data_IF_760338455685
#
_entry.id   IF_760338455685
#
_cell.length_a   1.000
_cell.length_b   1.000
_cell.length_c   1.000
_cell.angle_alpha   90.00
_cell.angle_beta   90.00
_cell.angle_gamma   90.00
#
_symmetry.space_group_name_H-M   'P 1'
#
loop_
_entity.id
_entity.type
_entity.pdbx_description
1 polymer ?
#
# COMPACT_ATOMS: atom_id res chain seq x y z
N UNK A 1 -72.04 -16.23 17.04
CA UNK A 1 -72.79 -15.66 15.79
C UNK A 1 -71.52 -14.97 14.96
N UNK A 2 -70.60 -16.23 14.50
CA UNK A 2 -70.30 -17.38 13.39
C UNK A 2 -71.13 -17.12 11.87
N UNK A 3 -70.53 -17.05 10.70
CA UNK A 3 -69.95 -18.03 10.34
C UNK A 3 -68.62 -17.54 9.06
N UNK A 4 -67.44 -17.75 8.73
CA UNK A 4 -66.99 -18.18 7.66
C UNK A 4 -67.01 -17.99 6.24
N UNK A 5 -65.46 -17.32 5.79
CA UNK A 5 -64.91 -18.27 4.51
C UNK A 5 -65.00 -17.96 3.07
N UNK A 6 -64.17 -17.59 2.73
CA UNK A 6 -63.29 -18.14 1.23
C UNK A 6 -62.78 -17.19 0.62
N UNK A 7 -61.65 -17.87 0.06
CA UNK A 7 -60.51 -17.07 -1.19
C UNK A 7 -60.75 -16.47 -2.52
N UNK A 8 -59.97 -15.94 -3.09
CA UNK A 8 -59.54 -16.24 -4.36
C UNK A 8 -58.67 -15.72 -4.49
N UNK A 9 -57.30 -15.87 -5.53
CA UNK A 9 -56.20 -15.51 -6.33
C UNK A 9 -56.43 -14.35 -7.16
N UNK A 10 -54.84 -13.56 -7.19
CA UNK A 10 -55.20 -12.76 -9.10
C UNK A 10 -54.91 -11.36 -9.54
N UNK A 11 -53.42 -11.43 -9.47
CA UNK A 11 -52.99 -10.98 -10.76
C UNK A 11 -53.54 -9.19 -10.77
N UNK A 12 -52.84 -8.41 -10.73
CA UNK A 12 -52.09 -7.22 -11.59
C UNK A 12 -51.06 -7.25 -12.18
N UNK A 13 -50.81 -6.75 -13.88
CA UNK A 13 -50.08 -6.84 -14.57
C UNK A 13 -49.27 -5.34 -14.37
N UNK A 14 -48.11 -5.47 -15.06
CA UNK A 14 -47.18 -3.91 -14.58
C UNK A 14 -47.74 -3.53 -16.49
N UNK A 15 -48.01 -2.17 -17.36
CA UNK A 15 -48.05 -1.42 -18.53
C UNK A 15 -46.92 -1.82 -19.12
N UNK A 16 -47.81 -1.85 -20.69
CA UNK A 16 -46.95 -1.68 -21.71
C UNK A 16 -45.75 -0.94 -21.92
N UNK A 17 -45.44 0.16 -21.09
CA UNK A 17 -44.72 0.79 -21.24
C UNK A 17 -42.96 0.34 -20.94
N UNK A 18 -42.91 -0.78 -19.85
CA UNK A 18 -41.70 -0.99 -19.40
C UNK A 18 -40.83 -2.17 -20.56
N UNK A 19 -41.78 -2.69 -21.81
CA UNK A 19 -41.21 -3.55 -22.26
C UNK A 19 -40.56 -3.02 -23.70
N UNK A 20 -41.31 -1.97 -23.87
CA UNK A 20 -40.75 -0.80 -25.08
C UNK A 20 -39.00 -0.44 -24.76
N UNK A 21 -38.61 0.13 -23.37
CA UNK A 21 -37.19 0.45 -23.13
C UNK A 21 -36.32 -0.99 -22.93
N UNK A 22 -36.84 -1.87 -22.47
CA UNK A 22 -35.74 -2.95 -22.49
C UNK A 22 -35.46 -3.87 -23.60
N UNK A 23 -36.61 -3.90 -24.75
CA UNK A 23 -36.36 -3.76 -26.07
C UNK A 23 -35.66 -3.05 -27.16
N UNK A 24 -35.71 -2.17 -26.54
CA UNK A 24 -34.68 -0.68 -27.40
C UNK A 24 -33.34 -0.75 -26.78
N UNK A 25 -32.90 -0.68 -25.55
CA UNK A 25 -31.51 -1.39 -25.11
C UNK A 25 -31.11 -2.76 -25.57
N UNK A 26 -31.71 -3.85 -25.43
CA UNK A 26 -31.43 -5.04 -26.11
C UNK A 26 -30.89 -4.50 -27.49
N UNK A 27 -31.47 -4.16 -28.39
CA UNK A 27 -31.24 -3.70 -30.25
C UNK A 27 -29.95 -3.00 -30.06
N UNK A 28 -29.96 -1.81 -28.98
CA UNK A 28 -28.66 -0.90 -29.01
C UNK A 28 -27.66 -1.47 -28.85
N UNK A 29 -27.35 -2.48 -28.33
CA UNK A 29 -26.78 -3.63 -27.53
C UNK A 29 -25.61 -3.95 -28.99
N UNK A 30 -27.09 -5.18 -29.66
CA UNK A 30 -26.55 -6.18 -30.59
C UNK A 30 -26.09 -5.47 -31.94
N UNK A 31 -26.82 -4.06 -32.04
CA UNK A 31 -26.17 -3.25 -33.03
C UNK A 31 -24.72 -2.52 -32.76
N UNK A 32 -24.20 -2.48 -31.89
CA UNK A 32 -22.54 -2.05 -31.28
C UNK A 32 -21.71 -3.21 -31.28
N UNK A 33 -22.55 -4.23 -31.24
CA UNK A 33 -21.74 -5.58 -31.16
C UNK A 33 -21.66 -6.29 -32.30
N UNK A 34 -22.24 -6.02 -33.01
CA UNK A 34 -21.86 -6.33 -34.75
C UNK A 34 -21.26 -4.89 -35.62
N UNK A 35 -21.27 -4.24 -35.23
CA UNK A 35 -20.66 -2.91 -35.39
C UNK A 35 -19.25 -2.87 -35.21
N UNK A 36 -18.83 -3.87 -33.80
CA UNK A 36 -17.14 -4.12 -33.43
C UNK A 36 -17.00 -5.25 -34.39
N UNK A 37 -17.90 -6.22 -34.40
CA UNK A 37 -17.68 -7.56 -35.07
C UNK A 37 -17.39 -6.85 -36.47
N UNK A 38 -17.92 -5.68 -37.20
CA UNK A 38 -17.73 -5.79 -38.79
C UNK A 38 -16.16 -4.83 -38.80
N UNK A 39 -16.05 -3.82 -37.82
CA UNK A 39 -14.53 -2.85 -37.21
C UNK A 39 -13.79 -4.41 -37.92
N UNK A 40 -13.43 -5.40 -36.13
CA UNK A 40 -12.60 -6.50 -36.10
C UNK A 40 -12.27 -7.03 -37.56
N UNK A 41 -13.64 -7.36 -38.17
CA UNK A 41 -13.61 -8.28 -39.48
C UNK A 41 -12.78 -7.63 -40.52
N UNK A 42 -13.09 -6.01 -40.53
CA UNK A 42 -12.52 -5.31 -41.76
C UNK A 42 -10.86 -5.15 -41.60
N UNK A 43 -10.51 -4.69 -40.27
CA UNK A 43 -9.27 -4.41 -39.62
C UNK A 43 -8.62 -5.62 -39.94
N UNK A 44 -8.86 -7.04 -40.03
CA UNK A 44 -8.20 -8.27 -40.00
C UNK A 44 -8.19 -8.39 -41.33
N UNK A 45 -9.18 -8.02 -42.11
CA UNK A 45 -8.62 -8.34 -43.55
C UNK A 45 -7.87 -7.56 -44.42
N UNK A 46 -7.53 -6.24 -43.63
CA UNK A 46 -6.45 -5.33 -43.98
C UNK A 46 -5.16 -5.43 -43.87
N UNK A 47 -4.89 -6.58 -42.36
CA UNK A 47 -4.20 -6.74 -41.61
C UNK A 47 -3.66 -8.04 -42.70
N UNK A 48 -4.56 -9.01 -42.76
CA UNK A 48 -4.03 -10.89 -43.58
C UNK A 48 -3.66 -10.11 -44.95
N UNK A 49 -4.14 -9.11 -45.92
CA UNK A 49 -3.59 -8.67 -46.57
C UNK A 49 -2.03 -7.95 -46.54
N UNK A 50 -1.89 -6.80 -45.98
CA UNK A 50 -0.46 -6.49 -45.48
C UNK A 50 0.11 -7.95 -45.54
N UNK A 51 0.08 -8.30 -44.50
CA UNK A 51 0.75 -10.04 -44.33
C UNK A 51 0.95 -10.66 -45.84
N UNK A 52 0.07 -10.72 -47.03
CA UNK A 52 0.17 -11.93 -47.90
C UNK A 52 1.42 -10.74 -48.64
N UNK A 53 1.00 -9.28 -49.00
CA UNK A 53 2.22 -9.06 -49.10
C UNK A 53 3.82 -8.43 -48.67
N UNK A 54 4.06 -9.00 -48.19
CA UNK A 54 5.13 -8.90 -47.32
C UNK A 54 6.25 -10.14 -47.89
N UNK A 55 6.14 -10.86 -49.33
CA UNK A 55 6.78 -11.79 -49.88
C UNK A 55 8.14 -10.92 -50.22
N UNK A 56 8.92 -11.12 -49.22
CA UNK A 56 10.35 -9.80 -49.95
C UNK A 56 10.91 -10.72 -50.31
N UNK A 57 11.49 -10.48 -51.71
CA UNK A 57 12.68 -11.17 -52.40
C UNK A 57 13.62 -10.82 -51.97
N UNK A 58 13.95 -12.54 -51.51
CA UNK A 58 15.76 -12.97 -51.58
C UNK A 58 16.47 -12.67 -52.23
N UNK A 59 17.34 -11.15 -51.96
CA UNK A 59 18.92 -10.26 -52.44
C UNK A 59 19.38 -11.25 -52.05
N UNK A 60 20.42 -11.72 -53.45
CA UNK A 60 21.56 -12.35 -53.28
C UNK A 60 22.46 -12.56 -52.34
N UNK A 61 23.10 -11.76 -51.46
CA UNK A 61 23.62 -11.37 -50.60
C UNK A 61 24.07 -12.53 -49.03
N UNK A 62 22.24 -12.85 -48.83
CA UNK A 62 22.24 -14.09 -47.91
C UNK A 62 22.55 -15.51 -48.36
N UNK A 63 22.79 -15.72 -49.87
CA UNK A 63 23.30 -17.06 -49.99
C UNK A 63 24.72 -17.02 -50.02
N UNK A 64 25.67 -16.22 -49.91
CA UNK A 64 27.27 -16.22 -49.87
C UNK A 64 27.83 -16.20 -48.44
N UNK A 65 26.95 -16.16 -47.23
CA UNK A 65 27.40 -15.83 -46.24
C UNK A 65 27.31 -17.67 -45.13
N UNK A 66 26.17 -18.54 -46.02
CA UNK A 66 25.86 -19.80 -45.32
C UNK A 66 26.98 -20.75 -45.50
N UNK A 67 27.94 -20.28 -46.64
CA UNK A 67 29.23 -21.45 -46.77
C UNK A 67 30.54 -21.59 -46.46
N UNK A 68 30.55 -20.69 -45.28
CA UNK A 68 32.03 -20.43 -44.81
C UNK A 68 32.23 -21.34 -43.56
N UNK A 69 31.16 -21.85 -42.40
CA UNK A 69 30.32 -22.19 -41.03
C UNK A 69 30.04 -23.43 -41.23
N UNK A 70 30.72 -24.61 -41.42
CA UNK A 70 30.72 -25.98 -41.58
C UNK A 70 29.16 -26.72 -40.42
N UNK A 71 28.09 -27.15 -41.24
CA UNK A 71 27.86 -28.52 -40.30
C UNK A 71 27.21 -28.46 -39.23
N UNK A 72 25.76 -27.57 -39.24
CA UNK A 72 24.71 -27.73 -38.48
C UNK A 72 23.53 -27.53 -39.62
N UNK A 73 22.05 -28.46 -39.32
CA UNK A 73 21.06 -28.54 -40.11
C UNK A 73 20.31 -26.98 -39.64
N UNK A 74 20.44 -26.55 -40.66
CA UNK A 74 19.97 -25.48 -40.76
C UNK A 74 18.33 -24.95 -40.72
N UNK A 75 17.36 -25.90 -41.03
CA UNK A 75 15.71 -25.90 -41.19
C UNK A 75 15.54 -25.80 -39.84
N UNK A 76 16.21 -26.34 -39.00
CA UNK A 76 15.48 -26.41 -37.51
C UNK A 76 15.49 -25.25 -36.88
N UNK A 77 16.91 -24.59 -37.26
CA UNK A 77 17.20 -23.33 -36.50
C UNK A 77 16.42 -21.86 -37.16
N UNK A 78 16.34 -21.99 -38.38
CA UNK A 78 15.19 -20.95 -39.34
C UNK A 78 13.94 -20.97 -38.45
N UNK A 79 13.39 -22.25 -38.30
CA UNK A 79 12.06 -22.20 -37.75
C UNK A 79 11.46 -21.49 -36.60
N UNK A 80 12.73 -22.06 -35.64
CA UNK A 80 12.72 -21.25 -34.27
C UNK A 80 12.65 -20.16 -34.01
N UNK A 81 13.53 -19.41 -34.47
CA UNK A 81 14.38 -17.81 -34.39
C UNK A 81 12.80 -17.22 -35.50
N UNK A 82 12.27 -17.73 -36.60
CA UNK A 82 11.27 -16.70 -36.73
C UNK A 82 10.01 -17.03 -36.58
N UNK A 83 9.77 -18.14 -35.82
CA UNK A 83 8.87 -18.17 -34.66
C UNK A 83 8.59 -17.56 -33.27
N UNK A 84 9.26 -16.85 -33.17
CA UNK A 84 9.95 -16.54 -31.76
C UNK A 84 9.64 -15.04 -31.94
N UNK A 85 10.47 -14.49 -33.16
CA UNK A 85 10.34 -13.05 -33.86
C UNK A 85 8.71 -12.75 -34.08
N UNK A 86 8.35 -13.76 -34.82
CA UNK A 86 6.81 -12.93 -35.16
C UNK A 86 6.14 -13.35 -34.01
N UNK A 87 6.21 -14.19 -33.02
CA UNK A 87 5.23 -14.29 -31.42
C UNK A 87 5.35 -12.93 -30.79
N UNK A 88 6.88 -12.31 -30.51
CA UNK A 88 7.34 -11.53 -30.07
C UNK A 88 6.57 -10.41 -30.68
N UNK A 89 6.58 -10.39 -31.83
CA UNK A 89 6.36 -8.69 -32.48
C UNK A 89 4.19 -8.97 -32.46
N UNK A 90 3.63 -9.55 -32.58
CA UNK A 90 2.03 -9.80 -32.65
C UNK A 90 2.06 -9.96 -30.87
N UNK A 91 3.01 -10.29 -29.91
CA UNK A 91 2.69 -9.97 -28.76
C UNK A 91 2.32 -8.01 -28.56
N UNK A 92 3.99 -7.47 -29.38
CA UNK A 92 4.19 -5.91 -28.73
C UNK A 92 3.02 -5.52 -29.92
N UNK A 93 2.49 -5.70 -31.00
CA UNK A 93 1.46 -5.08 -31.78
C UNK A 93 -0.12 -5.40 -30.89
N UNK A 94 -0.24 -6.53 -30.15
CA UNK A 94 -1.57 -6.71 -29.58
C UNK A 94 -1.23 -5.84 -28.29
N UNK A 95 0.29 -5.59 -27.57
CA UNK A 95 0.08 -4.69 -26.78
C UNK A 95 -0.26 -2.97 -26.83
N UNK A 96 -0.05 -3.15 -27.87
CA UNK A 96 -0.27 -1.48 -28.49
C UNK A 96 -1.54 -1.44 -29.00
N UNK A 97 -1.88 -2.36 -29.68
CA UNK A 97 -3.41 -2.31 -29.68
C UNK A 97 -4.32 -2.22 -28.83
N UNK A 98 -4.27 -3.28 -27.00
CA UNK A 98 -5.04 -3.05 -26.58
C UNK A 98 -4.57 -1.61 -25.62
N UNK A 99 -3.30 -0.52 -25.70
CA UNK A 99 -2.90 0.64 -25.52
C UNK A 99 -3.31 1.21 -26.08
N UNK A 100 -3.85 1.49 -27.06
CA UNK A 100 -4.45 2.03 -27.70
C UNK A 100 -5.92 2.08 -28.32
N UNK A 101 -6.84 1.30 -27.49
CA UNK A 101 -7.98 0.69 -27.27
C UNK A 101 -8.15 1.32 -25.93
N UNK A 102 -7.38 1.63 -25.29
CA UNK A 102 -7.76 1.80 -23.77
C UNK A 102 -7.87 3.67 -23.55
N UNK A 103 -6.67 4.08 -24.46
CA UNK A 103 -6.85 5.44 -24.25
C UNK A 103 -8.01 6.26 -25.28
N UNK A 104 -8.02 5.34 -26.79
CA UNK A 104 -9.48 6.08 -26.92
C UNK A 104 -10.67 5.69 -26.43
N UNK A 105 -10.82 4.97 -25.71
CA UNK A 105 -12.21 4.43 -24.97
C UNK A 105 -12.05 5.64 -23.80
N UNK A 106 -10.90 6.01 -23.18
CA UNK A 106 -10.70 6.91 -22.25
C UNK A 106 -10.87 8.59 -22.86
N UNK A 107 -10.57 8.63 -24.16
CA UNK A 107 -11.17 9.73 -24.74
C UNK A 107 -12.95 10.02 -24.93
N UNK A 108 -13.10 8.91 -25.81
CA UNK A 108 -14.35 9.04 -25.88
C UNK A 108 -15.28 8.88 -24.12
N UNK A 109 -14.99 8.44 -23.44
CA UNK A 109 -15.79 8.91 -22.21
C UNK A 109 -15.79 10.26 -21.36
N UNK A 110 -14.13 10.85 -22.04
CA UNK A 110 -14.53 12.07 -21.29
C UNK A 110 -14.79 13.12 -22.49
N UNK A 111 -15.12 12.98 -23.70
CA UNK A 111 -16.05 13.42 -25.04
C UNK A 111 -17.66 13.22 -24.70
N UNK A 112 -17.90 11.91 -24.57
CA UNK A 112 -19.62 11.77 -24.47
C UNK A 112 -20.02 12.52 -23.36
N UNK A 113 -19.67 13.29 -22.20
CA UNK A 113 -20.02 13.86 -21.11
C UNK A 113 -20.69 12.98 -20.17
N UNK A 114 -20.78 11.14 -20.08
CA UNK A 114 -21.30 10.60 -19.36
C UNK A 114 -20.61 10.22 -17.91
N UNK A 115 -21.46 11.05 -16.57
CA UNK A 115 -21.17 10.52 -15.74
C UNK A 115 -20.07 9.50 -15.55
N UNK A 116 -18.80 9.28 -14.83
CA UNK A 116 -18.24 8.09 -14.09
C UNK A 116 -19.16 7.54 -13.16
N UNK A 117 -19.84 6.70 -13.72
CA UNK A 117 -20.61 5.33 -12.84
C UNK A 117 -20.33 5.34 -11.52
N UNK A 118 -21.18 5.65 -10.49
CA UNK A 118 -21.35 5.24 -9.01
C UNK A 118 -20.46 4.19 -8.67
N UNK A 119 -20.18 3.05 -9.52
CA UNK A 119 -19.91 1.99 -8.86
C UNK A 119 -18.24 1.83 -9.16
N UNK A 120 -17.77 2.88 -10.28
CA UNK A 120 -16.12 3.24 -10.48
C UNK A 120 -15.73 3.88 -9.63
N UNK A 121 -16.68 5.27 -9.55
CA UNK A 121 -16.40 6.17 -8.35
C UNK A 121 -16.56 5.46 -6.93
N UNK A 122 -16.92 4.36 -6.91
CA UNK A 122 -17.30 3.65 -5.29
C UNK A 122 -16.15 2.89 -5.25
N UNK A 123 -15.59 1.83 -6.31
CA UNK A 123 -14.55 1.45 -6.20
C UNK A 123 -13.05 2.26 -6.33
N UNK A 124 -12.91 2.97 -6.79
CA UNK A 124 -12.04 4.10 -6.92
C UNK A 124 -11.76 4.91 -5.33
N UNK A 125 -13.11 5.31 -4.83
CA UNK A 125 -13.28 5.54 -3.04
C UNK A 125 -12.94 4.72 -2.38
N UNK A 126 -13.26 3.91 -2.36
CA UNK A 126 -12.75 2.57 -1.58
C UNK A 126 -11.38 1.90 -1.66
N UNK A 127 -10.89 2.06 -2.76
CA UNK A 127 -9.39 1.87 -2.93
C UNK A 127 -8.39 3.35 -1.81
N UNK A 128 -8.83 4.36 -2.17
CA UNK A 128 -8.69 5.24 -1.94
C UNK A 128 -8.70 5.60 -0.39
N UNK A 129 -10.11 5.02 0.12
CA UNK A 129 -10.26 4.91 1.48
C UNK A 129 -9.11 4.13 2.64
N UNK A 130 -8.07 3.20 1.71
CA UNK A 130 -7.67 1.84 2.41
C UNK A 130 -6.25 2.25 2.77
N UNK A 131 -5.46 3.40 2.52
CA UNK A 131 -4.35 3.51 2.37
C UNK A 131 -3.90 4.16 4.48
N UNK A 132 -5.06 4.68 4.58
CA UNK A 132 -4.33 5.03 6.53
C UNK A 132 -4.96 3.87 7.14
N UNK A 133 -3.70 3.82 7.83
CA UNK A 133 -3.95 3.09 9.47
C UNK A 133 -3.84 4.22 10.69
N UNK A 134 -4.37 3.72 12.09
CA UNK A 134 -4.20 4.39 13.39
C UNK A 134 -3.37 3.39 14.31
N UNK A 135 -2.51 4.28 15.10
CA UNK A 135 -1.78 2.84 15.78
C UNK A 135 -2.72 3.24 17.27
N UNK A 136 -3.11 2.12 17.89
CA UNK A 136 -3.70 1.85 18.93
C UNK A 136 -2.22 1.15 20.09
N UNK A 137 -2.13 2.77 20.80
CA UNK A 137 -1.12 2.70 22.22
C UNK A 137 -2.20 2.49 23.03
N UNK A 138 -1.59 1.89 24.14
CA UNK A 138 -2.65 1.19 25.53
C UNK A 138 -1.85 2.14 26.59
N UNK A 139 -0.79 2.75 26.63
CA UNK A 139 -0.03 3.43 28.23
C UNK A 139 -0.71 4.63 28.63
N UNK A 140 -2.02 3.94 28.88
CA UNK A 140 -3.19 5.27 29.63
C UNK A 140 -4.02 4.64 30.45
N UNK A 141 -4.50 5.30 31.84
CA UNK A 141 -4.98 4.57 32.67
C UNK A 141 -6.78 5.39 32.54
N UNK A 142 -7.13 6.18 32.09
CA UNK A 142 -8.15 6.78 31.38
C UNK A 142 -8.92 5.80 29.72
N UNK A 143 -8.20 5.14 29.32
CA UNK A 143 -8.88 4.70 28.11
C UNK A 143 -9.69 4.12 27.96
N UNK A 144 -10.73 3.91 27.10
CA UNK A 144 -11.92 3.41 26.47
C UNK A 144 -12.00 1.65 26.58
N UNK A 145 -12.66 0.91 26.63
CA UNK A 145 -12.46 -0.64 26.96
C UNK A 145 -12.20 -1.19 24.92
N UNK A 146 -11.38 -2.30 25.12
CA UNK A 146 -10.70 -2.73 23.41
C UNK A 146 -11.92 -2.56 22.46
N UNK A 147 -13.14 -3.53 22.92
CA UNK A 147 -14.25 -3.34 22.31
C UNK A 147 -15.17 -2.10 21.79
N UNK A 148 -14.73 -1.12 22.59
CA UNK A 148 -15.07 0.55 22.26
C UNK A 148 -14.55 0.87 21.12
N UNK A 149 -13.17 0.81 21.62
CA UNK A 149 -11.93 1.30 20.41
C UNK A 149 -12.52 0.68 19.09
N UNK A 150 -12.21 -0.69 19.23
CA UNK A 150 -12.70 -1.39 17.79
C UNK A 150 -13.61 -1.00 17.04
N UNK A 151 -15.27 -0.42 17.59
CA UNK A 151 -16.60 0.01 17.53
C UNK A 151 -16.00 1.34 17.15
N UNK A 152 -15.38 1.98 17.49
CA UNK A 152 -14.32 3.46 17.30
C UNK A 152 -14.03 3.06 15.78
N UNK A 153 -13.17 2.67 15.85
CA UNK A 153 -12.13 2.54 14.64
C UNK A 153 -13.05 2.54 13.43
N UNK A 154 -14.35 1.31 13.66
CA UNK A 154 -15.60 1.16 12.16
C UNK A 154 -16.61 2.14 12.40
N UNK A 155 -16.72 3.18 13.15
CA UNK A 155 -17.49 4.03 13.38
C UNK A 155 -16.60 5.11 12.21
N UNK A 156 -16.15 5.30 12.36
CA UNK A 156 -14.86 6.34 11.95
C UNK A 156 -13.96 6.02 10.60
N UNK A 157 -14.35 4.85 9.78
CA UNK A 157 -14.00 4.12 8.61
C UNK A 157 -12.10 3.90 8.69
N UNK A 158 -11.95 3.66 10.09
CA UNK A 158 -10.54 3.30 9.98
C UNK A 158 -10.28 2.02 9.83
N UNK A 159 -9.36 1.29 8.91
CA UNK A 159 -9.56 -0.19 8.45
C UNK A 159 -8.33 -0.61 8.70
N UNK A 160 -7.45 0.09 9.08
CA UNK A 160 -6.07 -0.63 10.05
C UNK A 160 -5.75 -0.19 10.94
N UNK A 161 -5.02 -1.02 11.91
CA UNK A 161 -5.18 -0.79 13.13
C UNK A 161 -3.38 -1.41 13.30
N UNK A 162 -2.74 -0.46 13.93
CA UNK A 162 -1.37 -1.25 14.58
C UNK A 162 -1.31 -1.54 16.17
N UNK A 163 -1.25 -1.96 16.82
CA UNK A 163 -0.85 -2.57 18.21
C UNK A 163 0.72 -2.97 18.30
N UNK A 164 0.93 -2.55 19.47
CA UNK A 164 2.40 -2.98 19.81
C UNK A 164 3.20 -4.14 20.74
N UNK A 165 1.86 -4.43 21.45
CA UNK A 165 1.75 -6.33 22.02
C UNK A 165 0.73 -7.12 21.54
N UNK A 166 0.72 -8.42 21.76
CA UNK A 166 -0.52 -9.26 21.41
C UNK A 166 -1.15 -9.36 22.47
N UNK A 167 -1.76 -8.16 22.71
CA UNK A 167 -2.73 -7.49 23.90
C UNK A 167 -4.20 -8.99 23.67
N UNK A 168 -4.86 -9.63 24.35
CA UNK A 168 -5.70 -10.72 24.47
C UNK A 168 -7.06 -10.11 24.11
N UNK A 169 -7.41 -9.01 24.74
CA UNK A 169 -8.42 -8.56 25.08
C UNK A 169 -8.72 -7.12 23.71
N UNK A 170 -7.88 -7.10 23.25
CA UNK A 170 -7.64 -6.41 21.70
C UNK A 170 -7.43 -7.91 20.73
N UNK A 171 -7.73 -8.50 20.86
CA UNK A 171 -7.12 -9.60 20.04
C UNK A 171 -8.89 -10.07 19.33
N UNK A 172 -9.74 -10.24 21.32
CA UNK A 172 -10.48 -11.05 20.88
C UNK A 172 -11.50 -9.30 20.19
N UNK A 173 -11.58 -8.36 20.73
CA UNK A 173 -12.43 -7.46 20.35
C UNK A 173 -12.51 -7.14 18.84
N UNK A 174 -11.29 -7.53 18.21
CA UNK A 174 -10.79 -7.30 16.68
C UNK A 174 -11.12 -8.48 15.89
N UNK A 175 -11.98 -9.54 16.35
CA UNK A 175 -12.51 -10.75 15.71
C UNK A 175 -13.54 -10.37 14.93
N UNK A 176 -13.54 -10.60 13.79
CA UNK A 176 -15.31 -10.28 12.70
C UNK A 176 -14.54 -8.53 12.32
N UNK A 177 -14.03 -7.77 12.69
CA UNK A 177 -14.22 -6.38 13.06
C UNK A 177 -13.73 -6.04 11.42
N UNK A 178 -13.04 -6.79 10.56
CA UNK A 178 -12.30 -6.77 9.20
C UNK A 178 -11.08 -5.44 8.82
N UNK A 179 -11.08 -5.49 10.18
CA UNK A 179 -9.66 -4.25 10.15
C UNK A 179 -8.17 -5.30 10.02
N UNK A 180 -7.65 -4.74 9.09
CA UNK A 180 -6.04 -5.13 9.20
C UNK A 180 -5.45 -4.61 9.97
N UNK A 181 -4.36 -5.76 11.21
CA UNK A 181 -3.73 -5.41 12.03
C UNK A 181 -1.99 -5.48 11.69
N UNK A 182 -1.75 -4.90 12.13
CA UNK A 182 0.06 -4.74 12.54
C UNK A 182 0.11 -5.20 13.63
N UNK A 183 0.55 -6.50 13.76
CA UNK A 183 1.12 -6.68 15.42
C UNK A 183 1.99 -6.94 15.73
N UNK A 184 2.67 -5.66 16.62
CA UNK A 184 3.67 -6.18 17.05
C UNK A 184 4.55 -7.13 18.27
N UNK A 185 5.90 -7.18 18.05
CA UNK A 185 6.61 -7.74 19.29
C UNK A 185 7.49 -6.88 19.71
N UNK A 186 6.74 -6.75 21.16
CA UNK A 186 7.52 -5.75 21.81
C UNK A 186 9.19 -6.15 22.18
N UNK A 187 9.97 -5.01 22.35
CA UNK A 187 11.52 -5.38 22.28
C UNK A 187 11.87 -6.71 23.22
N UNK A 188 11.27 -6.59 24.43
CA UNK A 188 11.36 -7.37 25.75
C UNK A 188 11.56 -8.73 25.49
N UNK A 189 10.94 -9.28 24.28
CA UNK A 189 11.00 -10.71 23.46
C UNK A 189 11.67 -10.82 22.51
N UNK A 190 12.14 -9.81 22.16
CA UNK A 190 13.26 -10.37 21.03
C UNK A 190 14.31 -11.70 21.50
N UNK A 191 14.90 -11.59 22.23
CA UNK A 191 15.76 -12.31 22.61
C UNK A 191 15.04 -13.79 22.96
N UNK A 192 13.79 -13.98 23.75
CA UNK A 192 13.10 -15.41 23.81
C UNK A 192 12.81 -16.01 22.23
N UNK A 193 12.45 -15.26 21.08
CA UNK A 193 12.27 -15.62 19.89
C UNK A 193 13.41 -15.91 19.12
N UNK A 194 14.64 -16.01 19.79
CA UNK A 194 15.64 -16.39 18.64
C UNK A 194 15.81 -17.74 19.04
N UNK A 195 14.87 -18.57 19.81
CA UNK A 195 14.32 -19.66 19.91
C UNK A 195 13.45 -19.96 18.82
N UNK A 196 13.55 -20.96 18.09
CA UNK A 196 12.21 -21.46 17.12
C UNK A 196 11.06 -22.32 17.83
N UNK A 197 11.41 -22.91 18.68
CA UNK A 197 10.54 -23.26 19.54
C UNK A 197 9.59 -22.46 20.68
N UNK A 198 9.73 -21.35 20.99
CA UNK A 198 9.54 -20.19 21.60
C UNK A 198 8.56 -19.47 20.72
N UNK A 199 8.74 -19.09 19.22
CA UNK A 199 8.63 -18.38 18.57
C UNK A 199 7.99 -19.28 17.76
N UNK A 200 7.80 -20.36 17.37
CA UNK A 200 6.46 -21.24 16.93
C UNK A 200 5.43 -21.23 17.69
N UNK A 201 5.73 -21.17 19.08
CA UNK A 201 4.66 -20.84 20.29
C UNK A 201 3.97 -19.69 20.28
N UNK A 202 4.92 -18.61 19.99
CA UNK A 202 4.42 -17.27 20.14
C UNK A 202 3.44 -17.16 18.94
N UNK A 203 3.61 -17.24 17.45
CA UNK A 203 2.90 -17.68 16.39
C UNK A 203 1.61 -18.26 16.84
N UNK A 204 1.78 -19.79 17.15
CA UNK A 204 0.74 -20.42 17.43
C UNK A 204 -0.48 -19.39 18.16
N UNK A 205 -0.09 -18.67 19.24
CA UNK A 205 -0.65 -18.43 20.55
C UNK A 205 -1.66 -17.29 20.30
N UNK A 206 -0.75 -16.15 19.71
CA UNK A 206 -0.73 -15.02 19.41
C UNK A 206 -1.73 -14.65 17.43
N UNK A 207 -1.61 -15.42 16.50
CA UNK A 207 -1.53 -15.38 15.41
C UNK A 207 -2.63 -16.44 14.63
N UNK A 208 -2.22 -17.87 14.45
CA UNK A 208 -3.13 -18.81 14.41
C UNK A 208 -3.98 -19.03 14.81
N UNK A 209 -4.20 -18.91 16.35
CA UNK A 209 -5.59 -18.93 17.08
C UNK A 209 -6.49 -17.56 16.94
N UNK A 210 -6.22 -16.61 16.32
CA UNK A 210 -7.35 -15.62 15.42
C UNK A 210 -7.01 -15.62 14.47
N UNK A 211 -6.35 -16.37 13.87
CA UNK A 211 -6.45 -15.91 12.03
C UNK A 211 -7.65 -15.69 11.39
N UNK A 212 -8.70 -17.02 11.76
CA UNK A 212 -9.78 -17.15 11.35
C UNK A 212 -10.68 -15.97 11.27
N UNK A 213 -10.56 -14.82 12.17
CA UNK A 213 -11.14 -13.95 12.50
C UNK A 213 -10.86 -12.20 12.50
N UNK A 214 -9.16 -12.66 12.79
CA UNK A 214 -8.63 -11.26 12.78
C UNK A 214 -7.74 -11.49 11.61
N UNK A 215 -7.75 -9.75 10.71
CA UNK A 215 -7.19 -9.55 9.06
C UNK A 215 -5.19 -9.25 10.15
N UNK A 216 -5.15 -10.21 10.45
CA UNK A 216 -3.30 -9.83 9.92
C UNK A 216 -2.36 -9.67 9.00
N UNK A 217 -1.85 -8.25 9.02
CA UNK A 217 -1.28 -7.98 7.37
C UNK A 217 0.27 -7.88 7.62
N UNK A 218 0.66 -7.76 8.78
CA UNK A 218 1.95 -7.30 9.49
C UNK A 218 2.22 -8.04 10.38
N UNK A 219 3.45 -8.43 11.19
CA UNK A 219 4.10 -8.88 12.34
C UNK A 219 5.23 -7.86 12.01
N UNK A 220 5.79 -6.75 13.48
CA UNK A 220 6.48 -5.70 13.34
C UNK A 220 7.19 -6.45 14.32
N UNK A 221 8.33 -6.87 14.44
CA UNK A 221 9.25 -7.81 15.08
C UNK A 221 9.94 -6.85 15.32
N UNK A 222 9.87 -6.00 16.91
CA UNK A 222 10.30 -4.95 17.45
C UNK A 222 9.95 -3.66 16.82
N UNK A 223 10.32 -2.78 17.59
CA UNK A 223 9.81 -0.96 17.03
C UNK A 223 11.45 -0.47 17.77
N UNK A 224 11.71 0.40 16.63
CA UNK A 224 12.70 1.10 16.81
C UNK A 224 13.94 0.61 17.60
N UNK A 225 14.53 -0.54 17.57
CA UNK A 225 15.41 -1.01 18.16
C UNK A 225 17.27 -0.12 17.46
N UNK A 226 17.69 0.58 18.34
CA UNK A 226 19.35 0.65 18.81
C UNK A 226 19.92 -0.22 17.99
N UNK A 227 20.86 0.01 16.72
CA UNK A 227 21.88 -0.85 16.57
C UNK A 227 22.85 -0.94 17.63
N UNK A 228 22.77 -0.44 18.24
CA UNK A 228 23.99 -0.44 19.86
C UNK A 228 23.07 -1.57 20.91
N UNK A 229 22.01 -1.22 21.08
CA UNK A 229 20.97 -2.05 21.96
C UNK A 229 21.37 -3.61 21.84
N UNK A 230 21.22 -4.12 23.33
CA UNK A 230 21.19 -5.67 23.67
C UNK A 230 20.61 -6.43 22.62
N UNK A 231 19.32 -5.85 22.11
CA UNK A 231 18.32 -6.86 21.77
C UNK A 231 18.29 -6.75 19.98
N UNK A 232 19.27 -5.81 19.77
CA UNK A 232 19.56 -5.45 17.88
C UNK A 232 20.14 -7.02 17.40
N UNK A 233 20.83 -7.13 17.88
CA UNK A 233 21.44 -8.78 17.59
C UNK A 233 20.08 -9.56 17.46
N UNK A 234 19.28 -10.04 18.00
CA UNK A 234 18.11 -11.09 18.11
C UNK A 234 16.69 -10.32 16.96
N UNK A 235 16.95 -9.38 16.43
CA UNK A 235 15.94 -8.65 15.56
C UNK A 235 16.01 -9.42 14.76
N UNK A 236 16.92 -10.27 13.54
CA UNK A 236 16.87 -10.28 12.78
C UNK A 236 16.64 -12.36 12.96
N UNK A 237 17.05 -12.98 13.65
CA UNK A 237 17.18 -14.28 14.25
C UNK A 237 15.61 -14.47 14.62
N UNK A 238 14.76 -13.61 15.34
CA UNK A 238 13.38 -13.71 15.73
C UNK A 238 12.55 -13.30 14.59
N UNK A 239 12.86 -12.28 13.35
CA UNK A 239 11.78 -12.37 11.91
C UNK A 239 11.88 -13.69 11.79
N UNK A 240 13.28 -14.37 11.42
CA UNK A 240 13.26 -15.42 10.59
C UNK A 240 12.43 -16.77 11.21
N UNK A 241 12.69 -17.21 13.06
CA UNK A 241 11.92 -17.58 13.73
C UNK A 241 10.61 -17.53 13.04
N UNK A 242 10.03 -16.39 13.37
CA UNK A 242 8.39 -16.12 12.98
C UNK A 242 8.18 -16.19 11.86
N UNK A 243 8.45 -15.71 10.92
CA UNK A 243 8.59 -16.64 9.27
C UNK A 243 8.10 -17.81 9.21
N UNK A 244 9.29 -18.20 9.42
CA UNK A 244 9.28 -19.34 9.69
C UNK A 244 7.64 -20.98 10.09
N UNK A 245 7.62 -20.03 11.27
CA UNK A 245 6.36 -20.31 12.14
C UNK A 245 5.23 -19.88 11.17
N UNK A 246 5.17 -18.64 10.69
CA UNK A 246 3.89 -18.19 9.70
C UNK A 246 3.86 -19.22 8.20
N UNK A 247 5.20 -19.36 7.65
CA UNK A 247 5.22 -20.31 6.53
C UNK A 247 4.64 -21.38 6.90
N UNK A 248 4.87 -22.24 8.26
CA UNK A 248 4.09 -23.52 8.55
C UNK A 248 2.83 -23.61 9.08
N UNK A 249 2.19 -22.70 8.90
CA UNK A 249 0.65 -22.28 9.01
C UNK A 249 -0.01 -22.30 7.75
N UNK A 250 0.89 -21.98 6.34
CA UNK A 250 0.23 -21.39 5.63
C UNK A 250 0.05 -19.97 5.42
N UNK A 251 0.52 -19.10 6.11
CA UNK A 251 0.34 -17.86 6.20
C UNK A 251 1.05 -16.51 5.58
N UNK A 252 2.29 -17.17 5.06
CA UNK A 252 2.96 -16.15 4.58
C UNK A 252 2.76 -15.23 3.36
N UNK A 253 1.83 -15.33 2.70
CA UNK A 253 0.58 -14.80 1.67
C UNK A 253 0.28 -13.94 2.10
N UNK A 254 -0.58 -13.95 3.36
CA UNK A 254 -1.40 -13.22 3.79
C UNK A 254 -0.69 -12.17 4.99
N UNK A 255 0.37 -12.82 5.82
CA UNK A 255 0.85 -12.16 6.55
C UNK A 255 1.98 -11.55 6.61
N UNK A 256 2.58 -10.26 6.24
CA UNK A 256 4.09 -10.17 6.19
C UNK A 256 5.15 -10.05 7.25
N UNK A 257 5.96 -10.50 7.82
CA UNK A 257 6.90 -10.55 8.61
C UNK A 257 8.01 -9.33 8.53
N UNK A 258 7.99 -8.40 9.36
CA UNK A 258 8.91 -7.19 9.29
C UNK A 258 9.35 -6.67 10.44
N UNK A 259 9.69 -5.43 10.51
CA UNK A 259 10.30 -4.73 11.59
C UNK A 259 10.21 -3.22 11.45
N UNK A 260 9.66 -2.46 12.58
CA UNK A 260 9.65 -1.51 12.61
C UNK A 260 10.71 -0.23 13.46
N UNK A 261 11.66 0.73 12.08
CA UNK A 261 12.94 1.49 12.06
C UNK A 261 12.19 2.97 12.28
N UNK A 262 12.99 3.70 12.88
CA UNK A 262 12.99 5.03 12.77
C UNK A 262 13.77 5.75 11.79
N UNK A 263 13.81 7.16 11.38
CA UNK A 263 14.68 7.50 10.85
C UNK A 263 16.14 7.82 11.25
N UNK A 264 16.46 7.77 12.57
CA UNK A 264 17.36 7.40 12.69
C UNK A 264 18.72 6.61 12.68
N UNK A 265 18.39 6.03 12.10
CA UNK A 265 18.91 4.99 11.57
C UNK A 265 20.20 5.69 9.95
N UNK A 266 19.33 6.43 9.39
CA UNK A 266 20.01 7.14 8.46
C UNK A 266 21.23 8.48 8.77
N UNK A 267 22.26 8.05 8.13
CA UNK A 267 23.92 8.90 8.27
C UNK A 267 23.63 9.83 7.28
N UNK A 268 22.66 9.90 6.62
CA UNK A 268 22.46 11.50 5.65
C UNK A 268 21.21 11.29 5.26
N UNK A 269 21.06 12.08 5.17
CA UNK A 269 19.49 12.13 4.38
C UNK A 269 19.10 13.98 3.92
N UNK A 270 20.24 14.48 3.45
CA UNK A 270 19.89 15.89 2.90
C UNK A 270 21.09 16.06 2.04
N UNK A 271 20.89 15.97 0.22
CA UNK A 271 19.64 16.62 -0.42
C UNK A 271 18.93 14.85 -0.06
N UNK A 272 18.09 14.73 0.06
CA UNK A 272 17.00 13.48 -0.06
C UNK A 272 17.39 12.37 -0.65
N UNK A 273 18.25 12.97 -2.10
CA UNK A 273 18.98 11.49 -2.95
C UNK A 273 20.46 11.04 -2.31
N UNK A 274 20.80 11.79 -1.29
CA UNK A 274 21.98 11.71 -0.72
C UNK A 274 21.63 10.27 0.36
N UNK A 275 20.46 10.14 0.96
CA UNK A 275 20.17 9.25 1.97
C UNK A 275 20.84 7.90 1.74
N UNK A 276 21.21 7.42 2.62
CA UNK A 276 22.14 6.60 3.31
C UNK A 276 21.78 6.11 4.74
N UNK A 277 21.74 5.04 4.80
CA UNK A 277 22.68 4.48 6.37
C UNK A 277 23.37 4.51 6.84
N UNK A 278 23.51 4.66 8.18
CA UNK A 278 24.76 5.10 8.42
C UNK A 278 25.72 3.79 8.78
N UNK A 279 27.20 4.01 8.92
CA UNK A 279 28.09 3.22 9.13
C UNK A 279 27.91 2.39 10.20
N UNK A 280 27.51 2.33 11.47
CA UNK A 280 26.39 1.97 12.71
C UNK A 280 25.38 1.20 12.67
N UNK A 281 24.44 1.79 11.79
CA UNK A 281 23.38 1.08 11.52
C UNK A 281 23.68 -0.12 10.41
N UNK A 282 24.51 0.19 9.79
CA UNK A 282 24.69 -1.08 8.21
C UNK A 282 24.59 -2.29 8.53
N UNK A 283 25.39 -2.79 9.79
CA UNK A 283 25.82 -4.34 9.73
C UNK A 283 24.16 -4.78 10.54
N UNK A 284 23.06 -4.47 11.02
CA UNK A 284 22.12 -3.87 11.51
C UNK A 284 21.09 -4.20 10.62
N UNK A 285 21.03 -3.09 9.88
CA UNK A 285 19.76 -2.79 8.47
C UNK A 285 19.95 -3.95 7.33
N UNK A 286 21.19 -4.04 6.84
CA UNK A 286 21.63 -4.33 5.23
C UNK A 286 20.77 -6.10 5.64
N UNK A 287 21.53 -7.27 6.63
CA UNK A 287 21.01 -8.23 6.79
C UNK A 287 19.38 -8.48 6.55
N UNK A 288 19.05 -7.39 7.52
CA UNK A 288 17.31 -7.38 7.66
C UNK A 288 16.48 -7.10 6.51
N UNK A 289 17.34 -5.73 5.06
CA UNK A 289 17.08 -5.18 4.16
C UNK A 289 16.58 -6.65 3.20
N UNK A 290 17.40 -7.52 3.15
CA UNK A 290 18.09 -8.89 2.14
C UNK A 290 17.00 -9.70 2.40
N UNK A 291 16.84 -9.89 3.81
CA UNK A 291 15.53 -10.92 4.38
C UNK A 291 14.01 -10.19 4.04
N UNK A 292 13.89 -9.00 4.55
CA UNK A 292 12.56 -8.31 3.48
C UNK A 292 12.73 -8.69 1.96
N UNK A 293 13.26 -8.12 1.42
CA UNK A 293 13.45 -8.56 0.04
C UNK A 293 13.04 -10.15 -0.50
N UNK A 294 13.64 -11.24 0.34
CA UNK A 294 13.52 -12.16 0.35
C UNK A 294 12.19 -12.54 -0.02
N UNK A 295 11.57 -12.33 1.09
CA UNK A 295 10.39 -12.88 1.40
C UNK A 295 8.82 -12.01 0.99
N UNK A 296 9.47 -10.80 0.52
CA UNK A 296 8.14 -9.76 -0.24
C UNK A 296 7.48 -9.17 1.04
N UNK A 297 8.22 -8.69 1.74
CA UNK A 297 7.85 -7.96 3.24
C UNK A 297 8.40 -6.61 2.69
N UNK A 298 7.11 -5.45 3.21
CA UNK A 298 7.68 -4.40 2.95
C UNK A 298 8.67 -4.48 4.46
N UNK A 299 9.34 -2.64 4.74
CA UNK A 299 9.91 -2.56 5.37
C UNK A 299 8.95 -1.63 6.41
N UNK A 300 8.72 -1.29 7.46
CA UNK A 300 7.99 -0.23 8.45
C UNK A 300 8.75 0.71 8.96
N UNK A 301 8.59 1.89 8.68
CA UNK A 301 9.69 3.16 9.51
C UNK A 301 8.44 4.32 9.76
N UNK A 302 8.85 4.49 10.81
CA UNK A 302 7.98 5.47 12.00
C UNK A 302 8.98 6.52 11.42
N UNK A 303 8.44 8.12 10.86
CA UNK A 303 8.46 8.73 9.98
C UNK A 303 7.69 10.10 10.88
N UNK A 304 8.47 10.83 11.42
CA UNK A 304 7.86 12.00 12.46
C UNK A 304 8.79 13.51 11.59
N UNK A 305 7.57 14.14 10.65
CA UNK A 305 8.70 15.24 10.45
C UNK A 305 8.08 16.36 11.60
N UNK A 306 8.13 16.07 12.91
CA UNK A 306 7.45 17.09 13.60
C UNK A 306 9.02 16.67 14.41
N UNK A 307 9.81 15.90 14.86
CA UNK A 307 10.81 15.80 15.75
C UNK A 307 11.81 16.49 14.56
N UNK A 308 12.01 16.43 13.48
CA UNK A 308 13.12 16.94 12.50
C UNK A 308 12.81 18.61 12.62
N UNK A 309 11.55 18.85 12.57
CA UNK A 309 11.46 20.61 12.58
C UNK A 309 11.49 20.97 14.45
N UNK A 310 11.58 20.35 15.10
CA UNK A 310 11.75 20.46 16.86
C UNK A 310 13.05 20.95 17.00
N UNK A 311 13.60 19.70 16.41
CA UNK A 311 15.41 19.66 16.65
C UNK A 311 16.25 20.51 15.52
N UNK A 312 15.45 21.03 14.67
CA UNK A 312 16.15 21.85 13.92
C UNK A 312 15.31 23.57 12.88
N UNK A 313 14.66 24.21 14.36
CA UNK A 313 13.51 25.17 13.55
C UNK A 313 14.12 26.24 13.04
N UNK A 314 15.51 26.79 12.45
CA UNK A 314 15.98 27.56 11.99
C UNK A 314 16.19 27.20 10.64
N UNK A 315 16.23 25.94 10.53
CA UNK A 315 16.42 25.78 8.90
C UNK A 315 15.55 25.00 8.25
N UNK A 316 14.38 23.95 9.15
CA UNK A 316 13.49 23.28 8.67
C UNK A 316 11.90 24.70 9.16
N UNK A 317 11.56 25.45 8.34
CA UNK A 317 9.91 26.36 8.44
C UNK A 317 8.86 24.96 8.64
N UNK A 318 7.80 25.63 9.43
CA UNK A 318 6.71 24.73 9.77
C UNK A 318 5.95 24.27 8.74
N UNK A 319 5.76 25.33 8.03
CA UNK A 319 5.10 25.40 6.47
C UNK A 319 6.00 24.18 5.96
N UNK A 320 7.05 23.76 5.68
CA UNK A 320 7.61 22.51 5.52
C UNK A 320 7.46 21.44 6.01
N UNK A 321 6.89 21.64 6.89
CA UNK A 321 6.97 20.37 8.01
C UNK A 321 5.16 19.97 7.84
N UNK A 322 4.46 20.92 7.83
CA UNK A 322 3.12 20.98 7.89
C UNK A 322 2.52 20.26 6.44
N UNK A 323 3.20 20.72 5.58
CA UNK A 323 2.81 20.13 4.38
C UNK A 323 1.86 21.65 3.66
N UNK A 324 2.05 22.43 4.21
CA UNK A 324 1.61 24.38 3.70
C UNK A 324 2.79 25.29 2.76
N UNK A 325 3.73 24.78 2.66
CA UNK A 325 4.63 25.19 2.08
C UNK A 325 3.86 25.60 0.59
N UNK A 326 4.22 27.04 0.17
CA UNK A 326 3.89 27.31 -1.20
C UNK A 326 4.17 26.85 -2.74
N UNK A 327 5.07 25.75 -2.35
CA UNK A 327 5.78 25.10 -3.49
C UNK A 327 6.96 24.63 -2.93
N UNK A 328 7.79 24.17 -3.66
CA UNK A 328 9.08 23.67 -3.33
C UNK A 328 10.09 23.82 -2.31
N UNK A 329 10.44 23.42 -1.61
CA UNK A 329 11.76 23.65 -0.10
C UNK A 329 12.81 23.47 -1.07
N UNK A 330 12.61 22.08 -1.26
CA UNK A 330 13.90 21.36 -1.59
C UNK A 330 14.53 20.86 -2.81
N UNK A 331 15.30 21.29 -3.67
CA UNK A 331 15.33 21.09 -5.03
C UNK A 331 16.62 19.62 -5.08
N UNK A 332 15.87 18.76 -5.42
CA UNK A 332 17.05 17.76 -5.44
C UNK A 332 16.88 16.95 -6.79
N UNK A 333 17.79 17.36 -7.74
CA UNK A 333 18.23 17.15 -9.04
C UNK A 333 16.58 17.35 -9.84
N UNK A 334 15.80 16.23 -10.17
CA UNK A 334 14.49 16.26 -10.80
C UNK A 334 13.14 16.06 -9.85
N UNK A 335 13.50 15.88 -8.43
CA UNK A 335 12.64 15.65 -7.66
C UNK A 335 12.40 17.40 -6.66
N UNK A 336 11.07 17.67 -6.45
CA UNK A 336 11.64 18.90 -6.00
C UNK A 336 10.13 18.53 -5.01
N UNK A 337 10.94 19.02 -3.93
CA UNK A 337 10.20 18.34 -2.14
C UNK A 337 9.58 19.37 -1.50
N UNK A 338 8.29 19.89 -1.26
CA UNK A 338 7.55 20.70 -0.89
C UNK A 338 6.76 20.31 0.33
N UNK A 339 7.31 19.38 0.65
CA UNK A 339 7.11 18.84 2.13
C UNK A 339 8.07 17.83 2.36
N UNK A 340 7.92 18.20 4.19
CA UNK A 340 9.57 17.71 4.80
C UNK A 340 8.74 16.00 4.74
N UNK A 341 7.88 15.22 5.24
CA UNK A 341 7.58 14.25 4.91
C UNK A 341 8.10 13.04 3.42
N UNK A 342 7.97 14.21 2.39
CA UNK A 342 8.51 13.38 1.18
C UNK A 342 10.18 13.27 1.37
N UNK A 343 10.18 14.17 1.73
CA UNK A 343 11.93 14.22 2.00
C UNK A 343 12.46 13.38 2.87
N UNK A 344 11.76 12.92 4.21
CA UNK A 344 12.31 12.19 5.07
C UNK A 344 12.15 10.81 4.19
N UNK A 345 10.79 10.33 3.60
CA UNK A 345 10.81 9.33 3.30
C UNK A 345 11.19 8.71 1.68
N UNK A 346 11.86 9.80 1.08
CA UNK A 346 12.58 9.42 0.04
C UNK A 346 14.21 9.39 -0.01
N UNK A 347 14.51 9.96 1.42
CA UNK A 347 15.67 9.77 2.11
C UNK A 347 16.05 8.09 2.42
N UNK A 348 14.80 7.72 3.00
CA UNK A 348 15.18 6.29 3.62
C UNK A 348 14.87 5.37 1.90
N UNK A 349 14.16 5.52 1.31
CA UNK A 349 14.13 5.09 -0.19
C UNK A 349 15.32 5.05 -1.15
N UNK A 350 16.42 6.50 -1.28
CA UNK A 350 17.62 6.24 -1.67
C UNK A 350 18.87 5.41 -0.55
N UNK A 351 18.38 5.38 0.53
CA UNK A 351 19.14 4.39 1.12
C UNK A 351 18.83 3.14 0.90
N UNK A 352 17.60 2.63 0.85
CA UNK A 352 17.58 1.17 0.40
C UNK A 352 18.37 1.05 -1.18
N UNK A 353 17.80 1.84 -1.92
CA UNK A 353 18.73 1.79 -3.42
C UNK A 353 20.21 1.48 -3.18
N UNK A 354 20.66 1.95 -2.65
CA UNK A 354 22.33 2.10 -1.78
C UNK A 354 22.38 0.82 -1.34
N UNK A 355 21.24 -0.07 -0.33
CA UNK A 355 21.51 -1.07 0.25
C UNK A 355 21.25 -1.69 -0.40
N UNK A 356 20.93 -1.70 -2.16
CA UNK A 356 20.85 -2.99 -3.25
C UNK A 356 19.23 -3.57 -3.01
N UNK A 357 18.25 -2.84 -2.53
CA UNK A 357 16.97 -2.82 -2.05
C UNK A 357 15.99 -1.59 -3.01
N UNK A 358 16.26 -1.80 -4.22
CA UNK A 358 15.61 -0.44 -4.96
C UNK A 358 13.96 -0.60 -5.06
N UNK A 359 13.85 -1.92 -5.11
CA UNK A 359 12.08 -2.43 -5.18
C UNK A 359 11.37 -2.76 -3.94
N UNK A 360 12.08 -2.33 -2.59
CA UNK A 360 11.36 -2.56 -1.32
C UNK A 360 10.52 -1.73 -1.05
N UNK A 361 9.14 -1.99 -0.72
CA UNK A 361 8.09 -1.23 -0.51
C UNK A 361 8.77 -0.68 1.13
N UNK A 362 8.35 0.78 1.54
CA UNK A 362 8.19 1.09 2.99
C UNK A 362 6.88 1.46 3.25
N UNK A 363 6.29 0.69 4.31
CA UNK A 363 5.19 1.36 4.98
C UNK A 363 5.50 1.80 6.11
N UNK A 364 4.67 3.28 6.02
CA UNK A 364 5.09 4.59 7.56
C UNK A 364 4.23 3.66 8.57
N UNK A 365 4.81 3.13 9.44
CA UNK A 365 4.38 2.35 10.38
C UNK A 365 3.55 3.33 11.95
N UNK A 366 4.25 4.38 12.05
CA UNK A 366 4.14 5.73 12.47
C UNK A 366 4.12 6.96 11.92
N UNK A 367 3.61 7.68 12.08
CA UNK A 367 3.71 9.52 11.95
C UNK A 367 2.42 10.56 12.49
N UNK A 368 2.95 11.34 13.30
CA UNK A 368 1.91 12.11 13.99
C UNK A 368 2.48 13.74 14.54
N UNK A 369 1.47 14.15 15.05
CA UNK A 369 2.10 15.86 15.50
C UNK A 369 1.64 15.88 16.76
N UNK A 370 1.88 16.10 17.95
CA UNK A 370 1.19 15.83 19.11
C UNK A 370 1.05 17.73 19.04
N UNK A 371 -0.46 17.75 20.13
CA UNK A 371 -1.39 18.56 19.89
C UNK A 371 -0.58 19.78 21.25
N UNK A 372 0.16 19.16 22.67
CA UNK A 372 0.66 20.08 23.33
C UNK A 372 1.98 19.21 23.93
N UNK A 373 2.22 20.06 25.00
CA UNK A 373 3.70 19.60 25.37
C UNK A 373 4.84 19.94 25.04
N UNK A 374 5.06 20.82 23.77
CA UNK A 374 6.04 21.62 23.59
C UNK A 374 6.42 22.37 22.57
N UNK A 375 7.23 22.31 21.60
CA UNK A 375 7.10 23.65 21.04
C UNK A 375 6.65 22.95 19.51
N UNK A 376 5.64 24.42 18.97
CA UNK A 376 5.25 23.95 17.80
C UNK A 376 3.61 23.29 18.01
N UNK A 377 3.55 22.54 19.31
CA UNK A 377 2.51 21.44 19.25
C UNK A 377 1.13 22.39 20.15
N UNK A 378 0.29 22.58 19.20
CA UNK A 378 -0.82 23.09 19.28
C UNK A 378 -2.17 22.04 18.25
N UNK A 379 -3.44 22.19 18.79
CA UNK A 379 -4.29 21.64 18.12
C UNK A 379 -4.71 21.93 16.62
N UNK A 380 -4.41 23.29 16.34
CA UNK A 380 -4.32 23.70 14.69
C UNK A 380 -3.28 23.09 14.24
N UNK A 381 -1.74 22.95 14.66
CA UNK A 381 -0.45 22.40 13.80
C UNK A 381 -1.27 20.89 13.37
N UNK A 382 -1.36 20.04 14.93
CA UNK A 382 -1.49 18.57 14.81
C UNK A 382 -2.88 18.32 13.60
N UNK A 383 -4.07 19.29 14.04
CA UNK A 383 -4.96 19.16 12.85
C UNK A 383 -4.69 19.20 11.61
N UNK A 384 -3.80 20.41 11.10
CA UNK A 384 -3.38 20.46 9.76
C UNK A 384 -2.45 19.33 9.35
N UNK A 385 -1.24 19.10 10.42
CA UNK A 385 -0.62 17.70 9.77
C UNK A 385 -1.11 16.30 9.71
N UNK A 386 -2.16 16.13 10.41
CA UNK A 386 -3.17 14.95 10.47
C UNK A 386 -3.77 15.11 8.74
N UNK A 387 -4.92 16.31 8.81
CA UNK A 387 -5.31 16.63 7.54
C UNK A 387 -4.65 16.42 6.41
N UNK A 388 -3.35 16.86 5.87
CA UNK A 388 -2.41 17.11 4.99
C UNK A 388 -1.63 15.56 4.97
N UNK A 389 -1.41 14.97 5.70
CA UNK A 389 -0.78 13.95 5.73
C UNK A 389 -1.92 12.94 5.25
N UNK A 390 -3.35 13.02 5.69
CA UNK A 390 -4.14 11.86 4.76
C UNK A 390 -4.83 12.05 3.62
N UNK A 391 -4.25 13.31 3.27
CA UNK A 391 -4.47 13.52 1.94
C UNK A 391 -3.57 13.16 1.02
N UNK A 392 -2.26 13.60 1.63
CA UNK A 392 -1.12 13.04 0.65
C UNK A 392 -0.43 12.08 0.52
N UNK A 393 -0.70 11.49 1.49
CA UNK A 393 -0.72 9.69 1.73
C UNK A 393 -0.66 8.78 0.62
N UNK A 394 -1.79 9.32 -0.41
CA UNK A 394 -2.91 8.97 -1.65
C UNK A 394 -1.83 8.86 -3.24
N UNK A 395 -0.71 10.09 -3.10
CA UNK A 395 -0.54 10.38 -4.18
C UNK A 395 1.05 9.59 -4.56
N UNK A 396 1.88 9.20 -3.27
CA UNK A 396 2.85 8.87 -2.92
C UNK A 396 4.25 10.05 -2.91
N UNK A 397 5.33 9.93 -2.84
CA UNK A 397 6.17 10.90 -3.00
C UNK A 397 7.33 11.21 -4.21
N UNK A 398 7.56 12.00 -4.51
CA UNK A 398 8.37 12.30 -5.63
C UNK A 398 9.36 11.83 -6.33
N UNK A 399 9.70 10.77 -5.36
CA UNK A 399 10.59 9.20 -6.08
C UNK A 399 9.66 8.15 -6.55
N UNK A 400 8.73 7.89 -5.87
CA UNK A 400 7.86 7.27 -5.72
C UNK A 400 6.13 7.72 -6.14
N UNK A 401 6.68 8.27 -7.03
CA UNK A 401 4.86 8.68 -7.33
C UNK A 401 4.12 8.07 -7.89
N UNK A 402 2.40 8.05 -8.01
CA UNK A 402 1.56 7.59 -8.31
C UNK A 402 1.46 6.35 -7.33
N UNK A 403 1.94 5.79 -6.39
CA UNK A 403 1.74 4.81 -5.59
C UNK A 403 1.25 5.38 -4.04
N UNK A 404 0.04 5.17 -3.35
CA UNK A 404 -0.32 5.34 -2.38
C UNK A 404 0.67 4.84 -1.19
N UNK A 405 1.15 5.71 -0.18
CA UNK A 405 1.77 5.13 1.18
C UNK A 405 0.73 4.27 2.19
N UNK A 406 0.98 3.11 2.40
CA UNK A 406 0.64 2.83 3.36
C UNK A 406 1.03 3.69 4.73
N UNK A 407 -0.17 4.12 5.61
CA UNK A 407 0.27 5.15 6.45
C UNK A 407 -0.57 5.10 7.84
N UNK A 408 0.13 4.81 9.23
CA UNK A 408 -0.19 4.58 10.10
C UNK A 408 -0.02 5.92 10.92
N UNK A 409 -1.05 6.45 11.19
CA UNK A 409 -1.31 7.76 12.30
C UNK A 409 -0.77 7.36 13.51
N UNK A 410 0.25 8.43 14.53
CA UNK A 410 0.34 8.09 15.60
C UNK A 410 -0.16 8.99 16.25
N UNK A 411 -1.57 8.75 17.28
CA UNK A 411 -2.33 7.76 17.64
C UNK A 411 -3.82 7.99 18.24
N UNK A 412 -4.30 7.04 18.14
CA UNK A 412 -5.65 7.14 18.33
C UNK A 412 -5.93 7.98 19.64
N UNK A 413 -5.64 7.57 20.87
CA UNK A 413 -5.67 8.80 21.94
C UNK A 413 -4.60 9.39 22.72
N UNK A 414 -4.61 10.06 23.34
CA UNK A 414 -3.65 10.85 24.06
C UNK A 414 -3.41 9.51 25.34
N UNK A 415 -1.80 9.24 25.97
CA UNK A 415 -1.58 8.41 26.79
C UNK A 415 -0.64 8.59 27.65
N UNK A 416 -1.55 8.87 28.92
CA UNK A 416 -1.39 9.85 29.83
C UNK A 416 -0.23 9.28 30.91
N UNK A 417 0.06 7.97 30.66
CA UNK A 417 1.38 6.91 31.38
C UNK A 417 2.62 7.34 30.13
N UNK A 418 2.64 7.99 29.30
CA UNK A 418 3.56 8.20 28.85
C UNK A 418 4.84 9.04 29.48
N UNK A 419 6.07 9.55 28.85
CA UNK A 419 6.74 10.52 29.40
C UNK A 419 6.37 11.62 29.69
N UNK A 420 6.29 12.59 30.85
CA UNK A 420 5.44 13.71 30.39
C UNK A 420 5.92 14.31 29.38
N UNK A 421 5.50 15.38 29.22
CA UNK A 421 5.36 16.27 27.85
C UNK A 421 4.57 15.33 26.37
N UNK A 422 5.26 16.35 25.52
CA UNK A 422 4.73 15.35 24.28
C UNK A 422 4.07 14.58 23.80
N UNK A 423 4.77 13.24 24.50
CA UNK A 423 4.51 11.93 24.20
C UNK A 423 2.81 11.29 24.67
N UNK A 424 2.61 12.77 25.58
CA UNK A 424 1.18 12.49 26.23
C UNK A 424 0.08 13.01 25.64
N UNK A 425 0.40 13.90 24.13
CA UNK A 425 -0.56 14.50 23.19
C UNK A 425 -0.22 13.97 22.09
N UNK A 426 -0.06 13.01 21.41
CA UNK A 426 -0.19 12.45 20.01
C UNK A 426 -1.78 11.87 19.53
N UNK A 427 -2.88 11.92 20.88
CA UNK A 427 -4.06 11.18 20.15
C UNK A 427 -4.93 12.01 19.31
N UNK A 428 -5.67 11.23 18.37
CA UNK A 428 -6.90 11.72 17.47
C UNK A 428 -7.88 12.30 18.00
N UNK A 429 -8.25 11.03 19.09
CA UNK A 429 -9.20 10.89 19.94
C UNK A 429 -8.78 11.34 21.45
N UNK A 430 -9.82 11.70 22.46
CA UNK A 430 -9.49 12.06 23.93
C UNK A 430 -10.23 10.92 24.51
N UNK A 431 -9.80 10.76 25.61
CA UNK A 431 -10.47 9.11 26.02
C UNK A 431 -11.56 8.81 26.40
N UNK A 432 -12.47 10.04 26.44
CA UNK A 432 -13.90 9.88 25.99
C UNK A 432 -14.40 9.83 24.98
N UNK A 433 -13.78 9.20 23.66
CA UNK A 433 -13.82 9.25 22.26
C UNK A 433 -13.91 10.69 21.63
N UNK A 434 -13.87 11.96 21.92
CA UNK A 434 -14.59 12.57 21.36
C UNK A 434 -13.19 13.21 20.02
N UNK A 435 -13.50 13.42 19.09
CA UNK A 435 -12.38 13.62 18.02
C UNK A 435 -11.74 15.08 18.38
N UNK A 436 -10.44 15.08 18.74
CA UNK A 436 -9.65 16.17 18.71
C UNK A 436 -9.75 17.21 17.10
N UNK A 437 -9.58 16.69 16.12
CA UNK A 437 -9.59 17.00 14.87
C UNK A 437 -10.60 16.55 14.22
N UNK A 438 -10.82 17.34 13.24
CA UNK A 438 -12.31 17.11 12.02
C UNK A 438 -11.21 16.64 10.87
N UNK A 439 -11.11 15.05 11.19
CA UNK A 439 -10.83 14.28 10.30
C UNK A 439 -11.68 13.64 9.28
N UNK A 440 -10.89 13.03 7.77
CA UNK A 440 -12.12 12.45 7.26
C UNK A 440 -10.80 11.09 6.87
N UNK A 441 -11.18 9.79 7.35
CA UNK A 441 -10.07 8.85 6.99
C UNK A 441 -10.32 7.65 5.96
N UNK A 442 -11.44 7.62 5.36
CA UNK A 442 -11.85 7.10 3.95
C UNK A 442 -12.93 7.75 3.40
#
# INVERSE_FOLDING_TARGET
>A
MDVSWRRSNGSSHPSSSEFAVLGRCWCFYEDRTEMIKKLLSREMHALALSVSGTTVKTTSEGKRRCKELGGYNSSRLQSSTMNTFMATTILLLFGLMISRLTLSAIELLILSGSSLDSEVSHKLKVCYAQSIGVCYGKNGNNLPSDQEVVSLFQANAIRRMRIYDPNRDTLEALRGSNIEVILGVPNDKLQSLTDASAAATWVQDNVVAYSSNVRFRYIAVGNEVPPGDANAQSVLPAMQNIHNAIASANLQDQIKVSTAIDTTLLGSSYPPSAGSFSAGASSFINPIINFLRTNGSPLLANVYPYFSYRDDPQNIDLSYALFTSPGVVVQDGQYGYQNLFDALLDALYAALEKAGAPNLNIVVSESGWPSEGGTATTVENAGTFYRNLINHAKQGTPRRSGQAIETYLFAMFDENLKAAGIEQHFGLFLPNKQPKYQLTFG
#
